data_IF_143628688654
#
_entry.id   IF_143628688654
#
_cell.length_a   1.000
_cell.length_b   1.000
_cell.length_c   1.000
_cell.angle_alpha   90.00
_cell.angle_beta   90.00
_cell.angle_gamma   90.00
#
_symmetry.space_group_name_H-M   'P 1'
#
loop_
_entity.id
_entity.type
_entity.pdbx_description
1 polymer ?
#
# COMPACT_ATOMS: atom_id res chain seq x y z
N UNK A 1 -1.56 18.67 -33.51
CA UNK A 1 -0.99 18.33 -32.61
C UNK A 1 -1.60 18.30 -31.49
N UNK A 2 -2.16 17.84 -30.33
CA UNK A 2 -3.20 17.79 -29.20
C UNK A 2 -2.10 18.45 -28.28
N UNK A 3 -2.01 19.54 -27.71
CA UNK A 3 -1.06 19.97 -26.94
C UNK A 3 -0.89 19.06 -25.72
N UNK A 4 0.49 19.02 -25.56
CA UNK A 4 1.71 17.86 -24.45
C UNK A 4 1.37 18.62 -23.19
N UNK A 5 0.76 19.35 -22.91
CA UNK A 5 -0.38 19.62 -21.63
C UNK A 5 -1.56 18.77 -21.41
N UNK A 6 -0.49 17.19 -21.09
CA UNK A 6 -1.35 16.35 -20.77
C UNK A 6 -1.38 16.48 -19.39
N UNK A 7 -2.92 16.78 -19.00
CA UNK A 7 -3.16 17.00 -17.35
C UNK A 7 -2.88 16.56 -16.03
N UNK A 8 -2.03 17.11 -15.44
CA UNK A 8 -1.15 16.72 -14.43
C UNK A 8 -1.92 15.42 -13.78
N UNK A 9 -3.27 15.21 -13.55
CA UNK A 9 -3.76 14.31 -13.23
C UNK A 9 -3.41 12.81 -14.38
N UNK A 10 -3.61 12.83 -14.98
CA UNK A 10 -3.58 11.97 -16.00
C UNK A 10 -1.77 11.41 -16.13
N UNK A 11 -0.89 12.57 -16.28
CA UNK A 11 0.62 12.29 -15.62
C UNK A 11 1.20 11.21 -14.63
N UNK A 12 0.35 12.02 -13.43
CA UNK A 12 0.45 11.21 -12.50
C UNK A 12 0.19 10.16 -12.22
N UNK A 13 -0.85 9.49 -12.79
CA UNK A 13 -2.10 8.54 -12.52
C UNK A 13 -0.70 7.22 -12.94
N UNK A 14 -0.39 7.50 -14.78
CA UNK A 14 0.75 6.80 -15.36
C UNK A 14 1.74 6.87 -14.42
N UNK A 15 2.66 7.44 -14.45
CA UNK A 15 3.64 8.14 -13.21
C UNK A 15 3.69 6.86 -12.15
N UNK A 16 2.80 6.79 -11.15
CA UNK A 16 2.41 5.88 -9.99
C UNK A 16 2.07 4.46 -10.62
N UNK A 17 1.29 3.99 -11.83
CA UNK A 17 1.65 2.61 -12.44
C UNK A 17 2.49 2.10 -13.25
N UNK A 18 3.68 3.37 -13.44
CA UNK A 18 5.21 2.80 -13.87
C UNK A 18 5.90 2.76 -12.45
N UNK A 19 5.91 3.20 -11.37
CA UNK A 19 6.95 2.81 -10.50
C UNK A 19 7.15 1.53 -9.95
N UNK A 20 8.58 1.13 -9.89
CA UNK A 20 8.59 -0.38 -9.85
C UNK A 20 9.10 -1.48 -10.65
N UNK A 21 7.74 -1.11 -11.99
CA UNK A 21 7.75 -1.97 -12.60
C UNK A 21 9.13 -2.43 -13.49
N UNK A 22 9.59 -3.21 -14.25
CA UNK A 22 10.53 -3.92 -15.43
C UNK A 22 10.21 -3.00 -16.45
N UNK A 23 11.46 -2.15 -16.86
CA UNK A 23 11.55 -1.30 -18.41
C UNK A 23 10.70 -2.47 -18.95
N UNK A 24 10.52 -3.59 -19.42
CA UNK A 24 9.54 -4.05 -20.54
C UNK A 24 8.21 -3.71 -20.10
N UNK A 25 7.59 -4.06 -18.97
CA UNK A 25 6.21 -3.68 -18.01
C UNK A 25 6.13 -2.14 -18.81
N UNK A 26 6.49 -1.52 -18.67
CA UNK A 26 6.79 -0.12 -17.85
C UNK A 26 6.78 0.34 -19.37
N UNK A 27 7.43 0.03 -20.98
CA UNK A 27 6.92 -0.32 -22.56
C UNK A 27 5.59 -0.82 -22.70
N UNK A 28 5.18 -1.56 -22.32
CA UNK A 28 3.55 -2.03 -22.30
C UNK A 28 2.50 -1.14 -22.34
N UNK A 29 2.68 -0.31 -20.88
CA UNK A 29 1.66 0.32 -20.22
C UNK A 29 1.67 2.12 -21.02
N UNK A 30 3.32 2.27 -21.22
CA UNK A 30 2.49 3.39 -22.04
C UNK A 30 2.33 3.08 -23.49
N UNK A 31 2.62 2.38 -23.97
CA UNK A 31 2.24 1.62 -25.72
C UNK A 31 0.58 1.26 -25.47
N UNK A 32 0.44 0.84 -24.19
CA UNK A 32 -1.21 0.68 -24.47
C UNK A 32 -2.00 1.95 -24.32
N UNK A 33 -1.41 2.75 -23.83
CA UNK A 33 -1.84 4.44 -22.91
C UNK A 33 -1.59 5.22 -24.47
N UNK A 34 -1.03 4.81 -25.47
CA UNK A 34 -0.50 6.01 -26.65
C UNK A 34 0.42 6.86 -26.48
N UNK A 35 0.99 6.55 -25.16
CA UNK A 35 1.78 7.65 -24.53
C UNK A 35 3.49 7.18 -25.19
N UNK A 36 3.64 6.59 -25.17
CA UNK A 36 5.32 6.44 -25.24
C UNK A 36 6.19 7.13 -26.22
N UNK A 37 5.49 8.18 -27.28
CA UNK A 37 6.51 9.21 -27.99
C UNK A 37 6.17 10.37 -26.92
N UNK A 38 5.48 10.86 -26.12
CA UNK A 38 4.72 11.94 -25.64
C UNK A 38 5.49 11.79 -24.16
N UNK A 39 5.54 10.69 -23.20
CA UNK A 39 6.15 10.30 -22.20
C UNK A 39 7.19 10.97 -21.79
N UNK A 40 8.34 11.04 -22.56
CA UNK A 40 9.61 11.42 -21.40
C UNK A 40 9.10 13.03 -21.75
N UNK A 41 8.89 13.57 -22.67
CA UNK A 41 8.41 15.26 -22.06
C UNK A 41 8.30 15.36 -21.45
N UNK A 42 6.21 14.87 -21.12
CA UNK A 42 5.65 14.85 -20.05
C UNK A 42 5.79 14.42 -18.90
N UNK A 43 7.11 13.64 -18.77
CA UNK A 43 7.67 13.14 -17.49
C UNK A 43 8.55 14.10 -16.86
N UNK A 44 9.30 14.69 -17.71
CA UNK A 44 10.61 16.02 -17.49
C UNK A 44 9.52 17.28 -16.88
N UNK A 45 8.59 17.20 -18.01
CA UNK A 45 7.82 18.71 -17.23
C UNK A 45 7.22 18.76 -16.03
N UNK A 46 6.61 17.41 -15.38
CA UNK A 46 5.93 17.76 -14.80
C UNK A 46 6.53 17.18 -13.43
N UNK A 47 7.89 16.75 -13.56
CA UNK A 47 8.86 16.80 -12.52
C UNK A 47 9.54 17.78 -12.26
N UNK A 48 9.94 18.66 -13.36
CA UNK A 48 10.57 20.11 -12.93
C UNK A 48 9.27 20.73 -12.12
N UNK A 49 7.97 20.72 -12.23
CA UNK A 49 6.93 21.44 -11.99
C UNK A 49 6.69 21.03 -10.40
N UNK A 50 6.70 19.77 -10.17
CA UNK A 50 6.64 19.14 -8.81
C UNK A 50 7.71 19.55 -7.83
N UNK A 51 9.07 20.19 -8.41
CA UNK A 51 10.08 20.67 -7.48
C UNK A 51 10.26 21.64 -7.70
N UNK A 52 9.67 23.02 -8.22
CA UNK A 52 9.45 23.75 -8.15
C UNK A 52 8.16 24.04 -7.32
N UNK A 53 7.41 23.54 -7.25
CA UNK A 53 6.16 24.15 -6.49
C UNK A 53 6.69 23.30 -4.50
N UNK A 54 8.04 22.47 -4.61
CA UNK A 54 8.49 21.99 -3.57
C UNK A 54 9.21 23.31 -3.36
N UNK A 55 9.75 23.90 -4.11
CA UNK A 55 10.74 24.80 -3.83
C UNK A 55 10.13 25.93 -2.95
N UNK A 56 9.26 26.15 -3.57
CA UNK A 56 8.30 27.85 -3.19
C UNK A 56 7.13 27.05 -2.30
N UNK A 57 6.89 25.89 -1.39
CA UNK A 57 6.06 25.47 -0.85
C UNK A 57 4.89 25.27 -1.28
N UNK A 58 4.57 25.31 -2.37
CA UNK A 58 2.91 24.38 -2.78
C UNK A 58 3.19 23.04 -2.69
N UNK A 59 2.22 22.77 -1.89
CA UNK A 59 2.32 21.00 -1.86
C UNK A 59 1.02 20.56 -2.25
N UNK A 60 0.11 21.11 -3.03
CA UNK A 60 -1.12 20.62 -3.21
C UNK A 60 -0.75 19.86 -4.28
N UNK A 61 -0.03 20.29 -5.30
CA UNK A 61 0.27 18.85 -6.37
C UNK A 61 1.04 18.11 -5.87
N UNK A 62 1.97 18.03 -4.89
CA UNK A 62 3.02 17.36 -4.63
C UNK A 62 2.29 16.04 -3.61
N UNK A 63 1.23 16.77 -2.79
CA UNK A 63 0.42 15.95 -1.88
C UNK A 63 0.06 15.10 -2.75
N UNK A 64 -0.78 15.73 -3.98
CA UNK A 64 -1.92 14.75 -4.70
C UNK A 64 -1.27 13.60 -5.29
N UNK A 65 0.14 13.62 -5.93
CA UNK A 65 0.89 13.19 -6.66
C UNK A 65 1.44 12.01 -5.44
N UNK A 66 2.01 12.32 -3.96
CA UNK A 66 2.11 10.89 -3.09
C UNK A 66 1.21 10.46 -2.80
N UNK A 67 -0.84 10.95 -2.80
CA UNK A 67 -1.93 10.28 -2.78
C UNK A 67 -1.86 8.92 -3.75
N UNK A 68 -1.96 9.00 -4.34
CA UNK A 68 -1.70 8.54 -5.98
C UNK A 68 -0.51 7.27 -5.84
N UNK A 69 0.41 7.31 -5.29
CA UNK A 69 2.24 6.46 -4.92
C UNK A 69 1.58 5.66 -4.44
N UNK A 70 0.89 6.57 -3.02
CA UNK A 70 0.43 5.66 -1.47
C UNK A 70 -0.50 4.77 -1.98
N UNK A 71 -2.11 5.11 -2.52
CA UNK A 71 -2.83 4.47 -3.23
C UNK A 71 -2.05 2.86 -4.17
N UNK A 72 -1.36 3.43 -4.55
CA UNK A 72 -0.75 2.54 -5.71
C UNK A 72 0.15 1.36 -5.24
N UNK A 73 1.08 1.42 -4.56
CA UNK A 73 1.51 0.56 -3.41
C UNK A 73 0.86 -0.07 -2.43
N UNK A 74 -0.29 0.33 -1.89
CA UNK A 74 -1.65 -0.51 -1.36
C UNK A 74 -2.49 -1.42 -1.95
N UNK A 75 -1.75 -1.01 -2.99
CA UNK A 75 -3.08 -1.90 -4.22
C UNK A 75 -2.00 -2.95 -4.80
N UNK A 76 -0.84 -3.19 -5.24
CA UNK A 76 0.00 -4.01 -5.13
C UNK A 76 -0.09 -4.82 -4.17
N UNK A 77 0.49 -4.03 -2.56
CA UNK A 77 0.57 -5.05 -1.60
C UNK A 77 -0.59 -6.22 -1.26
N UNK A 78 -1.33 -5.81 -1.52
CA UNK A 78 -2.80 -6.29 -1.31
C UNK A 78 -3.10 -7.57 -2.47
N UNK A 79 -2.97 -6.98 -3.64
CA UNK A 79 -2.60 -8.10 -5.16
C UNK A 79 -1.31 -9.01 -5.00
N UNK A 80 -0.32 -8.82 -4.11
CA UNK A 80 0.45 -9.90 -3.95
C UNK A 80 0.39 -9.53 -2.74
N UNK A 81 0.01 -10.69 -1.79
CA UNK A 81 -0.33 -11.07 -0.84
C UNK A 81 1.48 -11.25 -0.14
N UNK A 82 1.81 -10.72 0.79
CA UNK A 82 3.20 -10.51 1.37
C UNK A 82 3.31 -12.22 1.63
N UNK A 83 4.41 -12.59 0.76
CA UNK A 83 5.12 -13.99 1.26
C UNK A 83 5.67 -13.85 2.44
N UNK A 84 4.34 -15.07 3.80
CA UNK A 84 4.86 -14.49 4.99
C UNK A 84 6.34 -14.92 5.12
N UNK A 85 7.11 -13.95 5.71
CA UNK A 85 8.51 -13.86 5.65
C UNK A 85 8.76 -14.64 6.40
N UNK A 86 8.10 -15.12 7.99
CA UNK A 86 8.10 -15.21 9.02
C UNK A 86 7.44 -16.96 8.79
N UNK A 87 7.01 -17.54 7.56
CA UNK A 87 7.13 -19.11 7.32
C UNK A 87 8.05 -19.70 6.47
N UNK A 88 8.36 -18.72 5.69
CA UNK A 88 10.24 -18.61 4.86
C UNK A 88 10.83 -18.99 5.62
N UNK A 89 11.22 -18.28 6.48
CA UNK A 89 12.71 -18.09 7.50
C UNK A 89 11.85 -19.22 8.38
N UNK A 90 11.03 -19.83 8.98
CA UNK A 90 10.87 -21.43 9.67
C UNK A 90 10.43 -22.23 9.02
N UNK A 91 10.83 -22.45 7.79
CA UNK A 91 11.09 -23.43 6.79
C UNK A 91 11.96 -23.51 6.73
N UNK A 92 12.85 -23.42 7.38
CA UNK A 92 14.82 -23.82 6.98
C UNK A 92 14.80 -25.26 7.11
N UNK A 93 14.31 -26.03 5.90
CA UNK A 93 14.63 -27.20 5.55
C UNK A 93 15.79 -26.89 4.17
N UNK A 94 16.50 -27.28 4.77
CA UNK A 94 18.09 -27.72 4.29
C UNK A 94 17.69 -28.47 2.57
N UNK A 95 17.53 -28.09 1.56
CA UNK A 95 17.14 -29.35 0.44
C UNK A 95 18.15 -28.87 -0.85
N UNK A 96 19.28 -29.08 -0.38
CA UNK A 96 20.41 -28.65 -1.99
C UNK A 96 19.77 -29.81 -2.86
N UNK A 97 18.93 -29.41 -3.42
CA UNK A 97 18.68 -30.76 -4.58
C UNK A 97 19.49 -30.32 -5.72
N UNK A 98 20.81 -31.15 -5.68
CA UNK A 98 21.67 -31.39 -7.28
C UNK A 98 21.09 -31.85 -8.29
N UNK A 99 21.56 -31.15 -9.41
CA UNK A 99 20.95 -31.76 -10.87
C UNK A 99 21.46 -33.36 -11.19
N UNK A 100 20.59 -33.86 -11.74
CA UNK A 100 20.99 -35.05 -12.57
C UNK A 100 19.35 -35.07 -13.56
N UNK A 101 19.92 -35.09 -14.37
CA UNK A 101 19.36 -36.12 -15.85
C UNK A 101 19.92 -37.29 -16.11
N UNK A 102 19.93 -38.32 -16.59
CA UNK A 102 19.01 -38.52 -17.78
C UNK A 102 18.20 -39.56 -18.29
N UNK A 103 17.69 -39.67 -19.34
CA UNK A 103 17.67 -41.20 -20.59
C UNK A 103 16.07 -41.45 -20.07
N UNK A 104 15.48 -40.98 -20.86
CA UNK A 104 14.61 -41.86 -22.44
C UNK A 104 13.72 -43.16 -21.66
N UNK A 105 12.84 -42.83 -22.23
CA UNK A 105 11.84 -43.76 -23.26
C UNK A 105 10.88 -44.18 -24.13
N UNK A 106 10.99 -44.01 -25.44
CA UNK A 106 10.12 -44.02 -26.54
C UNK A 106 8.38 -45.12 -25.71
N UNK A 107 7.51 -44.76 -26.82
CA UNK A 107 6.56 -45.73 -26.59
C UNK A 107 5.10 -45.19 -26.24
N UNK A 108 4.55 -44.67 -27.34
CA UNK A 108 3.12 -44.68 -27.95
C UNK A 108 2.91 -46.02 -29.32
N UNK A 109 1.78 -46.61 -29.58
CA UNK A 109 0.47 -46.26 -29.09
C UNK A 109 -0.20 -47.80 -29.03
N UNK A 110 -1.42 -47.99 -28.16
CA UNK A 110 -2.67 -48.23 -29.07
C UNK A 110 -4.17 -48.06 -28.18
N UNK A 111 -4.66 -47.34 -28.93
CA UNK A 111 -6.67 -46.98 -28.25
C UNK A 111 -7.23 -48.65 -27.77
N UNK A 112 -8.33 -48.18 -27.19
CA UNK A 112 -9.71 -48.55 -26.89
C UNK A 112 -9.53 -50.25 -25.59
N UNK A 113 -11.12 -49.73 -25.17
CA UNK A 113 -11.68 -50.78 -24.34
C UNK A 113 -11.31 -50.21 -22.71
N UNK A 114 -12.29 -49.97 -22.31
CA UNK A 114 -13.40 -50.42 -21.72
C UNK A 114 -14.75 -49.08 -21.01
N UNK A 115 -15.80 -49.22 -22.28
CA UNK A 115 -16.69 -47.67 -21.22
C UNK A 115 -17.30 -48.48 -20.30
N UNK A 116 -17.50 -47.69 -19.32
CA UNK A 116 -18.42 -48.28 -17.81
C UNK A 116 -18.89 -46.63 -17.14
N UNK A 117 -19.47 -46.47 -16.80
CA UNK A 117 -20.58 -45.39 -15.84
C UNK A 117 -19.60 -43.99 -15.28
N UNK A 118 -20.49 -43.26 -16.53
CA UNK A 118 -20.29 -41.52 -16.45
C UNK A 118 -21.65 -41.40 -15.62
N UNK A 119 -21.61 -41.00 -14.40
CA UNK A 119 -22.70 -39.81 -13.91
C UNK A 119 -23.37 -38.90 -14.55
N UNK A 120 -24.40 -38.77 -14.56
CA UNK A 120 -25.46 -37.94 -14.83
C UNK A 120 -25.13 -36.37 -14.83
N UNK A 121 -24.42 -35.87 -15.90
CA UNK A 121 -24.01 -34.36 -15.79
C UNK A 121 -24.55 -33.53 -15.44
N UNK A 122 -24.76 -33.03 -14.07
CA UNK A 122 -25.18 -31.84 -13.53
C UNK A 122 -25.60 -30.77 -14.67
N UNK A 123 -26.58 -30.15 -14.74
CA UNK A 123 -27.71 -29.07 -15.59
C UNK A 123 -26.94 -27.85 -15.03
N UNK A 124 -26.31 -27.38 -16.04
CA UNK A 124 -25.96 -26.48 -16.37
C UNK A 124 -25.92 -24.89 -15.51
N UNK A 125 -25.54 -24.57 -14.01
CA UNK A 125 -25.87 -23.74 -13.43
C UNK A 125 -25.55 -22.35 -14.11
N UNK A 126 -26.97 -21.52 -13.52
CA UNK A 126 -26.71 -20.12 -14.81
C UNK A 126 -25.61 -19.40 -14.06
N UNK A 127 -24.65 -18.92 -14.36
CA UNK A 127 -23.46 -18.08 -13.89
C UNK A 127 -24.37 -17.11 -12.55
N UNK A 128 -24.18 -17.38 -11.55
CA UNK A 128 -24.07 -16.67 -10.08
C UNK A 128 -23.48 -15.27 -10.33
N UNK A 129 -23.87 -14.11 -11.47
CA UNK A 129 -23.23 -13.10 -11.59
C UNK A 129 -23.61 -12.79 -9.75
N UNK A 130 -22.63 -12.84 -8.75
CA UNK A 130 -22.48 -12.53 -8.06
C UNK A 130 -21.60 -11.25 -8.28
N UNK A 131 -22.68 -9.80 -8.15
CA UNK A 131 -22.74 -8.94 -8.29
C UNK A 131 -21.46 -8.39 -6.93
N UNK A 132 -19.96 -8.95 -7.20
CA UNK A 132 -19.38 -8.88 -6.90
C UNK A 132 -19.21 -6.66 -7.16
N UNK A 133 -20.42 -5.64 -6.39
CA UNK A 133 -20.03 -4.34 -6.69
C UNK A 133 -18.63 -4.21 -6.12
N UNK A 134 -17.51 -3.95 -7.35
CA UNK A 134 -16.05 -3.78 -7.53
C UNK A 134 -16.66 -2.25 -6.72
N UNK A 135 -17.24 -1.82 -5.30
CA UNK A 135 -17.54 -0.71 -4.98
C UNK A 135 -15.72 -0.31 -5.62
N UNK A 136 -15.30 0.86 -6.66
CA UNK A 136 -14.47 1.32 -6.70
C UNK A 136 -13.85 2.50 -5.18
N UNK A 137 -12.33 2.28 -4.93
CA UNK A 137 -11.90 2.73 -3.44
C UNK A 137 -12.73 4.09 -3.08
N UNK A 138 -13.42 4.38 -2.40
CA UNK A 138 -13.79 5.56 -1.87
C UNK A 138 -12.80 6.72 -1.57
N UNK A 139 -12.59 7.14 -2.84
CA UNK A 139 -11.69 8.23 -3.21
C UNK A 139 -11.65 9.03 -1.64
N UNK A 140 -12.78 9.41 -1.32
CA UNK A 140 -13.22 10.43 -0.40
C UNK A 140 -12.80 9.98 0.80
N UNK A 141 -12.81 8.47 1.45
CA UNK A 141 -12.42 8.01 2.42
C UNK A 141 -10.92 7.46 2.34
N UNK A 142 -10.39 7.64 0.86
CA UNK A 142 -8.75 7.50 1.33
C UNK A 142 -8.16 8.95 1.23
N UNK A 143 -8.30 10.18 1.03
CA UNK A 143 -8.31 11.06 1.11
C UNK A 143 -8.55 11.93 2.32
N UNK A 144 -9.67 11.20 3.19
CA UNK A 144 -9.91 11.81 4.38
C UNK A 144 -8.57 10.85 5.16
N UNK A 145 -8.36 9.73 5.26
CA UNK A 145 -7.59 8.91 5.91
C UNK A 145 -5.65 9.21 5.76
N UNK A 146 -5.59 9.85 4.27
CA UNK A 146 -4.16 10.46 4.26
C UNK A 146 -4.00 11.74 4.69
N UNK A 147 -5.42 12.38 4.51
CA UNK A 147 -5.21 14.24 5.46
C UNK A 147 -5.36 13.77 6.78
N UNK A 148 -5.99 12.67 7.96
CA UNK A 148 -5.83 12.45 9.01
C UNK A 148 -4.34 11.90 9.43
N UNK A 149 -4.06 11.06 8.68
CA UNK A 149 -2.33 10.39 9.10
C UNK A 149 -1.26 11.36 9.04
N UNK A 150 -1.47 12.70 7.73
CA UNK A 150 -0.23 13.88 7.65
C UNK A 150 -0.78 14.52 9.00
N UNK A 151 -1.80 14.94 8.82
CA UNK A 151 -2.01 15.61 10.38
C UNK A 151 -1.57 14.92 12.10
N UNK A 152 -1.68 13.47 12.33
CA UNK A 152 -1.19 13.41 13.24
C UNK A 152 0.52 12.70 13.28
N UNK A 153 0.78 13.01 11.59
CA UNK A 153 2.25 12.65 11.69
C UNK A 153 3.01 14.41 12.20
N UNK A 154 2.18 15.37 11.83
CA UNK A 154 2.13 16.55 11.89
C UNK A 154 2.18 16.99 13.69
N UNK A 155 1.53 16.32 14.06
CA UNK A 155 1.53 16.70 15.28
C UNK A 155 2.46 17.11 16.61
N UNK A 156 2.58 18.44 17.88
CA UNK A 156 3.46 18.74 18.38
C UNK A 156 3.13 17.43 19.17
N UNK A 157 4.49 16.90 19.83
CA UNK A 157 4.90 16.00 20.51
C UNK A 157 4.09 15.61 22.06
N UNK A 158 3.87 17.02 22.84
CA UNK A 158 2.23 17.06 24.13
C UNK A 158 1.59 16.22 23.41
N UNK A 159 0.73 16.39 22.23
CA UNK A 159 -0.70 15.64 21.84
C UNK A 159 -0.16 14.00 21.64
N UNK A 160 0.90 13.83 20.74
CA UNK A 160 1.20 12.43 20.66
C UNK A 160 1.16 11.28 22.14
N UNK A 161 1.71 12.50 22.95
CA UNK A 161 2.22 11.85 24.30
C UNK A 161 0.81 11.86 25.19
N UNK A 162 -0.11 12.58 24.74
CA UNK A 162 -1.52 12.24 25.35
C UNK A 162 -1.91 11.57 25.18
N UNK A 163 -2.12 11.18 23.39
CA UNK A 163 -3.00 10.11 22.74
C UNK A 163 -2.66 8.86 23.47
N UNK A 164 -0.61 8.58 23.63
CA UNK A 164 -0.48 7.41 24.08
C UNK A 164 -0.76 7.16 25.85
N UNK A 165 -0.95 8.37 25.87
CA UNK A 165 -1.42 7.89 27.68
C UNK A 165 -2.53 7.54 27.76
N UNK A 166 -3.45 7.91 27.30
CA UNK A 166 -5.06 7.71 27.20
C UNK A 166 -5.44 6.55 26.72
N UNK A 167 -4.77 5.64 26.02
CA UNK A 167 -4.36 4.26 25.32
C UNK A 167 -3.81 3.52 26.39
N UNK A 168 -3.25 3.99 27.40
CA UNK A 168 -2.61 2.84 28.09
C UNK A 168 -3.70 2.65 29.17
N UNK A 169 -3.94 4.11 29.59
CA UNK A 169 -5.14 4.39 30.72
C UNK A 169 -6.38 3.52 30.96
N UNK A 170 -6.67 3.59 29.50
CA UNK A 170 -8.04 3.63 28.78
C UNK A 170 -8.31 2.27 28.10
N UNK A 171 -7.66 1.23 28.24
CA UNK A 171 -7.20 -0.25 27.16
C UNK A 171 -8.49 -0.39 26.52
N UNK A 172 -10.21 -0.57 27.09
CA UNK A 172 -11.17 -0.80 27.04
C UNK A 172 -12.00 0.21 25.95
N UNK A 173 -11.34 1.06 25.61
CA UNK A 173 -12.01 2.60 24.88
C UNK A 173 -10.99 2.69 23.77
N UNK A 174 -9.58 2.05 23.57
CA UNK A 174 -8.74 1.98 22.59
C UNK A 174 -9.15 2.39 21.10
N UNK A 175 -10.85 1.80 21.08
CA UNK A 175 -10.94 2.11 19.37
C UNK A 175 -11.50 3.10 19.59
N UNK A 176 -12.69 3.73 20.52
CA UNK A 176 -13.47 5.34 20.95
C UNK A 176 -12.54 6.64 20.56
N UNK A 177 -10.83 6.13 21.47
CA UNK A 177 -9.59 7.25 21.12
C UNK A 177 -9.16 6.98 19.84
N UNK A 178 -9.02 6.18 19.31
CA UNK A 178 -8.78 5.98 17.96
C UNK A 178 -9.29 7.11 17.12
N UNK A 179 -11.21 6.85 17.25
CA UNK A 179 -11.51 7.48 16.24
C UNK A 179 -11.75 9.01 16.77
N UNK A 180 -11.77 9.35 18.01
CA UNK A 180 -11.93 11.07 18.89
C UNK A 180 -10.49 11.55 18.13
N UNK A 181 -9.33 11.03 17.51
CA UNK A 181 -8.18 11.35 17.08
C UNK A 181 -7.98 11.22 15.76
N UNK A 182 -8.99 11.06 14.93
CA UNK A 182 -9.17 10.36 13.55
C UNK A 182 -8.41 9.20 12.64
N UNK A 183 -8.04 8.35 13.92
CA UNK A 183 -6.90 7.17 13.46
C UNK A 183 -7.65 5.88 13.74
N UNK A 184 -8.97 6.09 12.91
CA UNK A 184 -9.93 4.66 13.61
C UNK A 184 -9.62 3.71 12.49
N UNK A 185 -8.77 4.28 11.54
CA UNK A 185 -8.10 3.07 10.35
C UNK A 185 -6.52 2.56 11.36
N UNK A 186 -6.63 0.87 11.04
CA UNK A 186 -5.30 0.28 11.40
C UNK A 186 -4.13 0.55 10.81
N UNK A 187 -4.61 1.13 9.28
CA UNK A 187 -3.54 1.35 8.35
C UNK A 187 -2.91 2.93 8.78
N UNK A 188 -3.67 3.78 9.14
CA UNK A 188 -3.57 5.26 9.54
C UNK A 188 -2.87 4.54 10.91
N UNK A 189 -2.97 4.41 11.63
CA UNK A 189 -2.24 3.99 12.71
C UNK A 189 -0.75 3.79 13.08
N UNK A 190 -0.65 2.73 12.14
CA UNK A 190 0.74 1.96 11.64
C UNK A 190 1.44 3.44 11.22
N UNK A 191 1.15 3.91 9.95
CA UNK A 191 1.68 5.09 9.11
C UNK A 191 1.93 5.98 10.44
N UNK A 192 1.20 6.64 11.10
CA UNK A 192 1.46 7.27 12.07
C UNK A 192 2.74 7.17 13.23
N UNK A 193 2.57 5.76 13.32
CA UNK A 193 3.65 5.22 14.34
C UNK A 193 5.25 5.34 13.90
N UNK A 194 5.42 4.84 12.62
CA UNK A 194 6.52 4.86 11.71
C UNK A 194 7.08 6.04 11.52
N UNK A 195 6.20 6.79 11.57
CA UNK A 195 6.82 8.69 10.97
C UNK A 195 7.29 8.92 12.49
N UNK A 196 6.51 8.69 13.51
CA UNK A 196 7.17 8.49 14.61
C UNK A 196 8.49 8.37 15.47
N UNK A 197 8.55 6.88 14.81
CA UNK A 197 9.67 5.80 14.90
C UNK A 197 11.01 6.55 14.07
N UNK A 198 10.80 7.12 13.15
CA UNK A 198 11.65 7.59 12.43
C UNK A 198 12.33 8.74 12.86
N UNK A 199 11.51 9.55 13.50
CA UNK A 199 11.94 11.23 14.21
C UNK A 199 12.15 10.73 15.12
N UNK A 200 11.62 9.83 16.04
CA UNK A 200 12.75 9.31 17.82
C UNK A 200 14.13 9.04 17.01
N UNK A 201 14.09 7.83 16.04
CA UNK A 201 15.26 7.86 16.04
C UNK A 201 16.40 8.89 15.60
N UNK A 202 15.63 9.65 14.95
CA UNK A 202 16.57 11.35 14.29
C UNK A 202 17.47 11.98 15.23
N UNK A 203 16.15 12.03 16.41
CA UNK A 203 16.31 13.17 17.51
C UNK A 203 15.84 12.17 18.79
N UNK A 204 17.02 11.52 19.48
CA UNK A 204 16.93 11.03 20.65
C UNK A 204 16.73 11.69 21.81
N UNK A 205 16.53 13.22 21.98
CA UNK A 205 16.10 14.17 22.63
C UNK A 205 14.63 14.14 22.69
N UNK A 206 14.35 14.31 21.24
CA UNK A 206 12.37 14.43 21.64
C UNK A 206 11.90 13.12 22.12
N UNK A 207 12.36 12.02 21.48
CA UNK A 207 12.11 10.42 22.23
C UNK A 207 11.99 10.70 24.02
N UNK A 208 13.24 10.89 24.17
CA UNK A 208 13.00 11.37 25.85
C UNK A 208 12.08 12.37 26.44
N UNK A 209 11.62 13.54 25.84
CA UNK A 209 10.57 14.05 26.23
C UNK A 209 9.76 13.64 26.11
N UNK A 210 9.19 12.78 25.08
CA UNK A 210 7.90 12.34 24.67
C UNK A 210 7.83 11.58 25.93
N UNK A 211 8.63 10.36 26.28
CA UNK A 211 8.71 9.61 27.12
C UNK A 211 8.27 10.04 28.68
N UNK A 212 8.83 11.46 28.84
CA UNK A 212 8.50 12.25 29.86
C UNK A 212 6.96 12.77 30.56
N UNK A 213 6.80 13.20 28.82
CA UNK A 213 5.44 13.72 28.71
C UNK A 213 4.62 12.50 29.22
N UNK A 214 4.83 11.08 28.58
CA UNK A 214 3.52 9.90 28.57
C UNK A 214 3.64 10.00 30.06
N UNK A 215 4.35 9.29 30.80
CA UNK A 215 4.37 9.09 32.26
C UNK A 215 4.00 10.26 33.19
N UNK A 216 3.88 11.27 32.95
CA UNK A 216 3.53 12.49 33.65
C UNK A 216 1.85 12.48 33.35
N UNK A 217 1.42 12.45 32.12
CA UNK A 217 0.02 12.34 32.18
C UNK A 217 -0.71 11.05 32.30
N UNK A 218 0.22 9.64 32.53
CA UNK A 218 -0.29 8.84 32.97
C UNK A 218 -0.59 8.85 34.70
N UNK A 219 0.24 9.00 34.96
CA UNK A 219 0.21 9.71 36.52
C UNK A 219 -0.87 10.68 37.12
N UNK A 220 -1.17 11.58 35.96
CA UNK A 220 -2.13 12.71 36.87
C UNK A 220 -3.75 11.84 36.10
N UNK A 221 -3.58 10.78 34.96
CA UNK A 221 -4.90 10.54 35.01
C UNK A 221 -4.88 8.99 35.82
N UNK A 222 -4.13 8.41 36.99
CA UNK A 222 -4.42 7.50 37.72
C UNK A 222 -4.99 8.25 38.87
N UNK A 223 -4.87 9.84 39.15
CA UNK A 223 -5.02 10.47 40.83
C UNK A 223 -6.34 11.03 40.25
N UNK A 224 -7.03 11.16 39.51
CA UNK A 224 -8.36 11.82 39.16
C UNK A 224 -9.28 10.89 39.31
#
# INVERSE_FOLDING_TARGET
>A
MRDVQSDFEAWAEVSVLLLGQPAETSGAILWQRGLTEIWPQADGHWTDVLCEDMANGRLERIDRYGELCAHELWRRRQSHPAVDFRQAVMRGDGEAVSASQPEASDGQPRADFVAQMAPPLPAPQPPLLHQQETAGPDLAALSRFLKAAREASSWPVQRYALYWAQLEGHPERAEQIHAEHGLDKPEVRRHVVDVWNERFERDPELHARWQALVAEYRAASANG
#
